data_IF_651109698886
#
_entry.id   IF_651109698886
#
_cell.length_a   1.000
_cell.length_b   1.000
_cell.length_c   1.000
_cell.angle_alpha   90.00
_cell.angle_beta   90.00
_cell.angle_gamma   90.00
#
_symmetry.space_group_name_H-M   'P 1'
#
loop_
_entity.id
_entity.type
_entity.pdbx_description
1 polymer ?
#
# COMPACT_ATOMS: atom_id res chain seq x y z
N UNK A 1 4.89 36.46 -15.91
CA UNK A 1 5.54 35.15 -14.72
C UNK A 1 6.48 34.32 -15.13
N UNK A 2 7.81 34.86 -14.86
CA UNK A 2 8.94 33.47 -14.98
C UNK A 2 8.45 32.10 -15.07
N UNK A 3 8.37 31.46 -15.78
CA UNK A 3 8.34 30.35 -16.19
C UNK A 3 8.67 28.86 -15.17
N UNK A 4 7.94 28.91 -14.34
CA UNK A 4 8.32 28.18 -12.78
C UNK A 4 7.90 27.07 -12.98
N UNK A 5 8.65 25.37 -12.84
CA UNK A 5 8.18 24.42 -12.41
C UNK A 5 7.02 24.53 -11.51
N UNK A 6 6.00 23.30 -11.87
CA UNK A 6 4.75 22.57 -11.28
C UNK A 6 5.15 22.37 -9.47
N UNK A 7 4.92 22.99 -8.71
CA UNK A 7 4.78 21.90 -7.94
C UNK A 7 4.47 20.76 -7.48
N UNK A 8 5.25 19.70 -7.51
CA UNK A 8 4.40 18.11 -7.26
C UNK A 8 4.09 18.27 -5.58
N UNK A 9 2.49 17.77 -5.62
CA UNK A 9 2.22 17.47 -4.13
C UNK A 9 2.03 15.86 -4.11
N UNK A 10 2.61 15.25 -3.11
CA UNK A 10 2.76 14.05 -3.55
C UNK A 10 1.86 13.38 -1.85
N UNK A 11 0.62 13.47 -1.19
CA UNK A 11 -0.30 13.05 -0.13
C UNK A 11 0.09 12.06 0.38
N UNK A 12 0.68 11.09 1.22
CA UNK A 12 0.68 9.94 2.17
C UNK A 12 -0.65 9.61 2.92
N UNK A 13 -1.17 8.48 3.03
CA UNK A 13 -2.24 8.33 3.77
C UNK A 13 -1.47 7.24 4.66
N UNK A 14 -1.03 6.38 4.49
CA UNK A 14 -0.41 5.67 5.82
C UNK A 14 1.35 6.07 5.40
N UNK A 15 2.34 6.39 6.61
CA UNK A 15 3.40 6.25 6.54
C UNK A 15 3.99 4.87 6.20
N UNK A 16 3.78 3.98 7.15
CA UNK A 16 4.26 2.73 7.09
C UNK A 16 4.62 2.21 5.75
N UNK A 17 3.46 2.00 5.03
CA UNK A 17 3.43 2.04 3.55
C UNK A 17 3.53 2.33 2.60
N UNK A 18 3.67 3.47 2.53
CA UNK A 18 3.65 4.48 1.77
C UNK A 18 4.96 5.35 1.82
N UNK A 19 5.35 6.19 2.80
CA UNK A 19 5.95 7.29 2.78
C UNK A 19 7.71 6.94 1.90
N UNK A 20 8.81 5.62 1.69
CA UNK A 20 9.57 5.73 1.82
C UNK A 20 9.74 5.70 -0.01
N UNK A 21 8.86 4.88 -0.48
CA UNK A 21 8.30 5.18 -1.86
C UNK A 21 7.51 6.30 -2.01
N UNK A 22 7.59 7.02 -1.51
CA UNK A 22 6.76 8.40 -2.35
C UNK A 22 7.64 9.53 -1.75
N UNK A 23 8.61 9.44 -0.87
CA UNK A 23 10.17 10.05 -0.80
C UNK A 23 10.94 10.24 -1.28
N UNK A 24 11.57 8.93 -2.14
CA UNK A 24 11.88 7.98 -3.33
C UNK A 24 11.36 9.17 -4.53
N UNK A 25 10.46 9.30 -4.76
CA UNK A 25 9.56 9.54 -5.88
C UNK A 25 10.15 11.53 -5.70
N UNK A 26 9.93 11.51 -4.24
CA UNK A 26 10.30 13.16 -4.10
C UNK A 26 11.89 13.79 -4.51
N UNK A 27 12.29 12.51 -4.08
CA UNK A 27 14.12 13.08 -4.50
C UNK A 27 14.10 12.68 -6.01
N UNK A 28 13.66 11.61 -6.66
CA UNK A 28 13.54 12.03 -8.30
C UNK A 28 13.47 13.23 -8.82
N UNK A 29 12.08 13.66 -8.61
CA UNK A 29 11.45 14.74 -8.75
C UNK A 29 12.37 15.95 -8.84
N UNK A 30 12.44 16.43 -7.09
CA UNK A 30 13.39 17.12 -6.49
C UNK A 30 14.94 17.22 -7.46
N UNK A 31 15.07 16.31 -7.91
CA UNK A 31 16.46 16.69 -8.63
C UNK A 31 16.77 17.06 -9.89
N UNK A 32 15.54 16.85 -10.42
CA UNK A 32 15.11 17.40 -12.01
C UNK A 32 14.27 18.95 -11.74
N UNK A 33 14.42 19.57 -11.18
CA UNK A 33 14.24 21.03 -10.39
C UNK A 33 12.68 20.96 -10.29
N UNK A 34 11.87 19.63 -9.54
CA UNK A 34 10.31 20.00 -9.05
C UNK A 34 10.64 20.45 -7.85
N UNK A 35 9.89 21.72 -7.19
CA UNK A 35 9.50 21.61 -5.95
C UNK A 35 8.72 20.99 -5.29
N UNK A 36 8.68 20.34 -4.41
CA UNK A 36 7.96 18.99 -4.15
C UNK A 36 7.41 19.36 -2.45
N UNK A 37 5.99 18.86 -2.51
CA UNK A 37 5.20 19.24 -1.04
C UNK A 37 5.09 17.46 -0.87
N UNK A 38 5.32 17.11 0.05
CA UNK A 38 5.31 16.04 0.64
C UNK A 38 4.84 15.84 2.09
N UNK A 39 3.78 14.41 2.73
CA UNK A 39 3.75 14.58 3.53
C UNK A 39 2.11 14.00 3.82
N UNK A 40 1.21 14.37 5.31
CA UNK A 40 0.23 13.67 5.58
C UNK A 40 -0.92 13.96 4.41
N UNK A 41 -1.82 13.40 4.04
CA UNK A 41 -3.21 13.64 2.81
C UNK A 41 -3.91 14.19 3.76
N UNK A 42 -4.50 15.07 5.07
CA UNK A 42 -5.04 15.41 5.78
C UNK A 42 -4.40 16.93 5.53
N UNK A 43 -3.33 16.60 6.39
CA UNK A 43 -2.60 18.24 5.94
C UNK A 43 -2.37 18.25 4.63
N UNK A 44 -2.02 18.07 3.48
CA UNK A 44 -2.11 18.54 2.37
C UNK A 44 -3.45 19.16 1.70
N UNK A 45 -4.29 18.44 2.33
CA UNK A 45 -5.73 18.63 2.12
C UNK A 45 -6.15 20.44 3.03
N UNK A 46 -6.30 20.40 4.30
CA UNK A 46 -6.35 21.37 5.17
C UNK A 46 -5.68 22.36 4.25
N UNK A 47 -4.26 22.18 3.45
CA UNK A 47 -3.39 23.61 3.27
C UNK A 47 -3.62 23.78 1.98
N UNK A 48 -4.34 23.03 1.16
CA UNK A 48 -4.90 23.19 -0.57
C UNK A 48 -4.98 24.50 -1.41
N UNK A 49 -5.65 25.09 -0.03
CA UNK A 49 -5.65 26.41 -0.38
C UNK A 49 -4.62 27.54 -0.56
N UNK A 50 -3.81 27.29 0.54
CA UNK A 50 -2.63 27.92 0.43
C UNK A 50 -1.26 27.15 -0.28
N UNK A 51 -0.99 26.02 -0.55
CA UNK A 51 -0.21 25.43 -1.69
C UNK A 51 -0.07 26.60 -3.07
N UNK A 52 1.60 26.39 -3.26
CA UNK A 52 1.40 26.64 -4.61
C UNK A 52 0.82 26.01 -5.43
N UNK A 53 0.16 26.48 -6.57
CA UNK A 53 -0.54 25.83 -7.88
C UNK A 53 0.42 24.46 -8.64
N UNK A 54 -0.04 23.11 -8.48
CA UNK A 54 0.76 22.81 -9.04
C UNK A 54 0.02 21.32 -9.46
N UNK A 55 0.64 20.32 -9.29
CA UNK A 55 0.20 18.83 -9.44
C UNK A 55 0.04 17.84 -8.77
N UNK A 56 -1.09 17.22 -7.84
CA UNK A 56 -1.60 16.48 -7.52
C UNK A 56 -1.59 15.08 -7.59
N UNK A 57 -0.85 14.24 -6.96
CA UNK A 57 -0.93 12.54 -6.88
C UNK A 57 -1.61 12.23 -6.38
N UNK A 58 -2.52 11.87 -6.66
CA UNK A 58 -3.77 11.40 -6.07
C UNK A 58 -3.43 9.24 -5.94
N UNK A 59 -3.55 8.85 -5.16
CA UNK A 59 -3.38 7.68 -4.99
C UNK A 59 -4.68 6.78 -4.71
N UNK A 60 -6.15 7.29 -5.21
CA UNK A 60 -6.71 6.11 -5.93
C UNK A 60 -8.41 7.38 -6.61
N UNK A 61 -8.78 6.68 -6.84
CA UNK A 61 -9.66 7.34 -8.08
C UNK A 61 -11.37 7.02 -7.22
N UNK A 62 -11.35 6.88 -6.05
CA UNK A 62 -12.47 6.44 -5.19
C UNK A 62 -13.51 7.54 -5.32
N UNK A 63 -14.45 7.36 -5.63
CA UNK A 63 -15.50 8.11 -5.12
C UNK A 63 -15.43 9.09 -3.50
N UNK A 64 -15.08 8.24 -2.09
CA UNK A 64 -14.19 9.13 -1.25
C UNK A 64 -13.31 10.53 -1.94
N UNK A 65 -12.98 10.61 -2.81
CA UNK A 65 -12.10 11.66 -3.37
C UNK A 65 -13.23 12.93 -4.08
N UNK A 66 -13.87 12.38 -4.26
CA UNK A 66 -15.25 13.76 -5.23
C UNK A 66 -14.96 14.85 -4.65
N UNK A 67 -15.41 14.87 -3.71
CA UNK A 67 -15.51 16.95 -2.92
C UNK A 67 -14.26 17.57 -3.02
N UNK A 68 -12.96 16.31 -2.70
CA UNK A 68 -11.41 17.02 -2.77
C UNK A 68 -11.18 17.26 -4.02
N UNK A 69 -11.54 16.31 -4.98
CA UNK A 69 -10.53 16.47 -6.47
C UNK A 69 -11.27 17.71 -7.23
N UNK A 70 -12.52 18.00 -6.77
CA UNK A 70 -13.20 19.30 -7.24
C UNK A 70 -12.86 20.81 -6.40
N UNK A 71 -12.33 20.73 -5.46
CA UNK A 71 -12.03 21.66 -4.80
C UNK A 71 -10.57 22.07 -5.22
N UNK A 72 -9.63 20.63 -5.33
CA UNK A 72 -8.36 20.94 -6.17
C UNK A 72 -8.45 21.72 -7.86
N UNK A 73 -9.12 21.22 -8.82
CA UNK A 73 -9.39 21.42 -9.31
C UNK A 73 -9.97 23.15 -9.84
N UNK A 74 -11.01 23.30 -8.65
CA UNK A 74 -11.29 24.98 -8.35
C UNK A 74 -10.03 25.93 -8.00
N UNK A 75 -9.09 25.20 -7.61
CA UNK A 75 -8.22 25.80 -6.79
C UNK A 75 -6.75 26.33 -7.89
N UNK A 76 -6.86 25.29 -9.45
CA UNK A 76 -6.32 25.11 -10.57
C UNK A 76 -4.99 24.09 -10.39
N UNK A 77 -5.50 23.09 -9.16
CA UNK A 77 -4.31 22.62 -9.33
C UNK A 77 -4.77 21.38 -10.58
N UNK A 78 -3.33 20.77 -11.09
CA UNK A 78 -3.56 19.46 -11.88
C UNK A 78 -3.45 17.95 -11.11
N UNK A 79 -4.44 17.18 -11.46
CA UNK A 79 -4.19 15.90 -10.80
C UNK A 79 -4.31 14.87 -11.75
N UNK A 80 -3.38 14.54 -11.30
CA UNK A 80 -2.67 13.00 -11.56
C UNK A 80 -2.70 11.53 -10.58
N UNK A 81 -2.91 10.52 -11.09
CA UNK A 81 -3.19 9.35 -10.34
C UNK A 81 -2.52 7.86 -10.41
N UNK A 82 -2.78 7.41 -9.67
CA UNK A 82 -2.43 5.92 -9.74
C UNK A 82 -3.55 4.67 -8.71
N UNK A 83 -3.72 3.79 -8.56
CA UNK A 83 -4.39 3.03 -7.55
C UNK A 83 -3.46 2.62 -6.42
N UNK A 84 -3.71 3.04 -5.32
CA UNK A 84 -2.45 1.96 -4.20
C UNK A 84 -2.67 0.78 -4.13
N UNK A 85 -3.97 0.16 -4.25
CA UNK A 85 -3.97 -1.23 -3.87
C UNK A 85 -4.54 -1.75 -5.78
N UNK A 86 -4.20 -1.64 -6.63
CA UNK A 86 -3.99 -1.87 -7.53
C UNK A 86 -3.19 -3.35 -8.40
N UNK A 87 -2.54 -3.88 -7.58
CA UNK A 87 -1.47 -4.92 -8.07
C UNK A 87 -2.26 -6.47 -6.99
N UNK A 88 -3.00 -6.33 -6.36
CA UNK A 88 -3.97 -7.65 -5.82
C UNK A 88 -5.01 -6.99 -5.70
N UNK A 89 -6.17 -6.95 -6.74
CA UNK A 89 -7.49 -6.55 -6.43
C UNK A 89 -8.31 -7.49 -7.11
N UNK A 90 -9.95 -7.34 -6.71
CA UNK A 90 -10.93 -8.27 -7.03
C UNK A 90 -11.56 -8.15 -8.07
N UNK A 91 -12.22 -9.14 -8.55
CA UNK A 91 -12.59 -9.53 -9.80
C UNK A 91 -13.66 -7.62 -10.82
N UNK A 92 -13.21 -7.52 -12.03
CA UNK A 92 -13.25 -6.14 -12.28
C UNK A 92 -14.69 -5.66 -11.59
N UNK A 93 -15.61 -5.98 -11.91
CA UNK A 93 -17.16 -5.48 -11.20
C UNK A 93 -17.23 -4.80 -10.31
N UNK A 94 -16.46 -5.71 -9.10
CA UNK A 94 -15.73 -6.04 -7.59
C UNK A 94 -15.26 -4.36 -7.26
N UNK A 95 -13.90 -4.65 -8.28
CA UNK A 95 -12.95 -3.57 -8.25
C UNK A 95 -13.65 -2.13 -8.67
N UNK A 96 -14.16 -1.90 -10.08
CA UNK A 96 -14.85 -0.78 -10.03
C UNK A 96 -16.00 -0.08 -9.18
N UNK A 97 -16.68 -0.81 -8.26
CA UNK A 97 -17.51 -0.48 -7.24
C UNK A 97 -16.96 0.09 -6.38
N UNK A 98 -15.88 -0.89 -6.01
CA UNK A 98 -14.74 -0.34 -4.52
C UNK A 98 -13.81 0.75 -5.12
N UNK A 99 -13.22 0.58 -6.51
CA UNK A 99 -11.82 1.82 -6.51
C UNK A 99 -12.27 2.66 -7.67
N UNK A 100 -12.78 2.65 -8.23
CA UNK A 100 -13.08 3.97 -9.02
C UNK A 100 -14.46 4.58 -9.14
N UNK A 101 -14.74 5.87 -9.20
CA UNK A 101 -16.01 6.79 -9.67
C UNK A 101 -15.68 7.15 -10.66
N UNK A 102 -16.77 7.36 -11.69
CA UNK A 102 -17.09 8.02 -12.53
C UNK A 102 -16.73 9.38 -12.35
N UNK A 103 -17.02 10.23 -11.43
CA UNK A 103 -17.01 11.54 -10.89
C UNK A 103 -15.33 11.85 -10.99
N UNK A 104 -14.44 11.24 -10.07
CA UNK A 104 -13.13 11.43 -9.68
C UNK A 104 -12.80 11.30 -11.08
N UNK A 105 -12.60 9.95 -12.01
CA UNK A 105 -11.62 9.81 -12.85
C UNK A 105 -11.35 10.87 -14.05
N UNK A 106 -13.15 11.39 -14.26
CA UNK A 106 -12.98 12.62 -15.46
C UNK A 106 -12.13 13.81 -15.28
N UNK A 107 -11.47 14.33 -13.66
CA UNK A 107 -10.74 14.75 -12.70
C UNK A 107 -9.23 14.99 -13.14
N UNK A 108 -9.24 13.75 -13.26
CA UNK A 108 -7.40 13.34 -13.93
C UNK A 108 -7.09 13.22 -15.44
N UNK A 109 -6.18 13.82 -15.55
CA UNK A 109 -5.56 14.41 -16.46
C UNK A 109 -4.51 12.90 -17.11
N UNK A 110 -4.04 11.97 -15.99
CA UNK A 110 -2.59 11.34 -16.48
C UNK A 110 -3.13 10.10 -15.24
N UNK A 111 -3.06 8.68 -15.95
CA UNK A 111 -3.06 7.16 -14.87
C UNK A 111 -1.76 6.77 -14.60
N UNK A 112 -1.24 6.37 -14.09
CA UNK A 112 0.19 5.56 -13.87
C UNK A 112 -0.28 4.22 -13.34
N UNK A 113 -0.01 3.07 -14.30
CA UNK A 113 -0.01 2.03 -14.50
C UNK A 113 0.80 1.27 -13.53
N UNK A 114 1.04 0.09 -13.03
CA UNK A 114 1.85 -0.81 -12.17
C UNK A 114 2.18 -1.74 -13.38
N UNK A 115 1.53 -1.60 -14.22
CA UNK A 115 1.57 -2.82 -15.21
C UNK A 115 1.02 -3.09 -16.40
N UNK A 116 1.02 -3.87 -17.06
CA UNK A 116 0.14 -3.81 -17.98
C UNK A 116 -1.53 -4.81 -17.90
N UNK A 117 -1.52 -5.42 -17.06
CA UNK A 117 -2.32 -5.93 -16.07
C UNK A 117 -3.46 -4.70 -16.03
N UNK A 118 -2.72 -3.77 -15.25
CA UNK A 118 -3.83 -2.21 -14.19
C UNK A 118 -4.16 -1.84 -15.65
N UNK A 119 -3.66 -1.85 -16.65
CA UNK A 119 -4.16 -0.94 -18.11
C UNK A 119 -5.52 -1.99 -18.57
N UNK A 120 -5.05 -3.13 -18.81
CA UNK A 120 -6.03 -3.56 -19.04
C UNK A 120 -7.62 -3.71 -18.60
N UNK A 121 -7.25 -3.81 -17.26
CA UNK A 121 -8.24 -4.15 -16.36
C UNK A 121 -9.20 -2.53 -16.20
N UNK A 122 -7.98 -1.41 -16.46
CA UNK A 122 -9.07 -0.07 -16.43
C UNK A 122 -9.62 0.24 -17.68
N UNK A 123 -9.37 -0.64 -18.87
CA UNK A 123 -9.56 -0.36 -20.18
C UNK A 123 -11.25 -1.15 -20.23
N UNK A 124 -11.31 -2.11 -19.13
CA UNK A 124 -12.30 -2.99 -19.23
C UNK A 124 -13.82 -1.71 -18.39
N UNK A 125 -13.35 -1.13 -17.48
CA UNK A 125 -14.32 0.00 -16.79
C UNK A 125 -15.15 0.89 -17.99
N UNK A 126 -16.06 0.65 -18.00
CA UNK A 126 -17.36 1.39 -19.09
C UNK A 126 -17.47 2.58 -18.75
N UNK A 127 -16.63 3.48 -17.84
CA UNK A 127 -16.92 4.76 -17.73
C UNK A 127 -15.74 5.66 -17.58
N UNK A 128 -14.22 4.97 -18.25
CA UNK A 128 -13.25 5.42 -18.13
C UNK A 128 -13.59 6.79 -19.80
N UNK A 129 -13.30 7.73 -19.41
CA UNK A 129 -12.94 8.89 -20.36
C UNK A 129 -12.01 8.44 -21.45
N UNK A 130 -12.85 8.86 -22.92
CA UNK A 130 -12.25 8.85 -23.89
C UNK A 130 -11.14 8.89 -23.88
N UNK A 131 -9.98 8.07 -24.98
CA UNK A 131 -8.58 8.71 -24.74
C UNK A 131 -8.42 9.31 -23.73
N UNK A 132 -8.51 8.39 -22.21
CA UNK A 132 -7.77 8.85 -20.97
C UNK A 132 -6.02 8.64 -20.87
N UNK A 133 -5.38 9.27 -20.96
CA UNK A 133 -3.89 8.51 -20.85
C UNK A 133 -3.71 7.69 -19.65
N UNK A 134 -2.97 6.23 -20.40
CA UNK A 134 -2.81 5.55 -19.30
C UNK A 134 -1.04 5.21 -19.83
N UNK A 135 -0.73 5.15 -18.49
CA UNK A 135 0.98 4.62 -18.89
C UNK A 135 1.50 4.12 -17.78
N UNK A 136 2.52 2.83 -18.32
CA UNK A 136 2.65 2.26 -17.91
C UNK A 136 4.48 2.21 -17.39
N UNK A 137 3.85 2.73 -16.24
CA UNK A 137 5.13 3.26 -15.50
C UNK A 137 6.14 2.73 -14.32
N UNK A 138 4.99 1.55 -13.72
CA UNK A 138 5.20 1.14 -12.81
C UNK A 138 4.39 2.01 -11.51
N UNK A 139 4.74 1.93 -10.19
CA UNK A 139 4.78 2.26 -8.93
C UNK A 139 6.08 2.54 -8.37
N UNK A 140 6.49 3.60 -7.56
CA UNK A 140 7.29 3.79 -6.29
C UNK A 140 7.51 2.89 -4.82
N UNK A 141 6.39 1.92 -4.97
CA UNK A 141 6.27 1.45 -4.02
C UNK A 141 6.71 -0.12 -4.83
N UNK A 142 6.81 -0.43 -6.24
CA UNK A 142 7.90 -1.47 -6.93
C UNK A 142 9.24 -1.11 -7.07
N UNK A 143 9.54 -0.05 -7.29
CA UNK A 143 10.68 0.68 -6.80
C UNK A 143 11.89 -0.05 -5.50
N UNK A 144 10.78 0.41 -4.66
CA UNK A 144 11.30 -0.43 -3.46
C UNK A 144 12.07 -1.20 -3.38
N UNK A 145 11.14 -2.31 -3.67
CA UNK A 145 11.01 -3.99 -4.18
C UNK A 145 12.37 -4.32 -4.55
N UNK A 146 12.88 -3.39 -5.53
CA UNK A 146 14.18 -4.03 -6.12
C UNK A 146 15.13 -4.48 -5.13
N UNK A 147 15.87 -5.39 -6.13
CA UNK A 147 17.12 -6.01 -5.12
C UNK A 147 17.94 -4.84 -4.52
N UNK A 148 18.34 -4.05 -5.65
CA UNK A 148 19.64 -2.62 -5.53
C UNK A 148 18.60 -2.08 -3.93
N UNK A 149 17.64 -2.32 -4.11
CA UNK A 149 16.82 -1.69 -3.05
C UNK A 149 16.72 -1.90 -1.50
N UNK A 150 16.99 -3.38 -1.15
CA UNK A 150 17.48 -4.21 -0.50
C UNK A 150 18.20 -3.24 0.56
N UNK A 151 19.29 -2.75 0.79
CA UNK A 151 20.19 -2.13 1.53
C UNK A 151 19.51 -0.84 2.26
N UNK A 152 18.79 -0.53 1.93
CA UNK A 152 17.88 0.85 2.52
C UNK A 152 17.51 0.23 3.86
N UNK A 153 16.84 -0.79 3.83
CA UNK A 153 16.47 -1.58 5.31
C UNK A 153 17.27 -2.21 6.26
N UNK A 154 18.87 -2.59 5.87
CA UNK A 154 20.02 -3.03 6.68
C UNK A 154 19.70 -2.88 7.91
N UNK A 155 19.77 -1.56 8.74
CA UNK A 155 19.31 -1.25 9.57
C UNK A 155 18.05 -1.77 11.02
N UNK A 156 17.04 -1.65 9.92
CA UNK A 156 15.87 -2.79 10.22
C UNK A 156 15.52 -3.74 10.49
N UNK A 157 16.36 -4.52 8.93
CA UNK A 157 16.90 -6.04 9.02
C UNK A 157 17.95 -6.59 9.77
N UNK A 158 18.83 -5.85 10.60
CA UNK A 158 20.10 -6.54 11.27
C UNK A 158 19.18 -6.05 13.17
N UNK A 159 18.83 -4.99 12.99
CA UNK A 159 17.64 -4.88 14.49
C UNK A 159 16.85 -6.51 14.64
N UNK A 160 15.96 -6.65 13.86
CA UNK A 160 14.98 -7.61 13.68
C UNK A 160 15.68 -9.22 14.00
N UNK A 161 16.84 -9.52 13.30
CA UNK A 161 17.79 -10.72 13.03
C UNK A 161 18.54 -10.43 14.86
N UNK A 162 18.65 -9.72 15.45
CA UNK A 162 19.43 -9.93 16.40
C UNK A 162 18.23 -9.66 17.77
N UNK A 163 17.07 -9.56 17.33
CA UNK A 163 16.07 -9.59 18.66
C UNK A 163 15.04 -10.95 17.97
N UNK A 164 15.16 -11.64 17.25
CA UNK A 164 14.28 -12.82 16.79
C UNK A 164 15.14 -14.05 15.92
N UNK A 165 16.31 -13.82 16.16
CA UNK A 165 16.97 -15.03 15.42
C UNK A 165 16.90 -15.03 14.31
N UNK A 166 16.67 -16.43 13.91
CA UNK A 166 16.09 -17.28 12.61
C UNK A 166 14.50 -17.24 13.00
N UNK A 167 13.54 -16.69 12.46
CA UNK A 167 12.34 -16.81 12.64
C UNK A 167 11.50 -17.25 10.93
N UNK A 168 10.23 -17.73 11.23
CA UNK A 168 9.35 -17.65 10.17
C UNK A 168 8.16 -16.80 10.40
N UNK A 169 8.19 -16.55 9.34
CA UNK A 169 6.89 -15.10 9.39
C UNK A 169 5.64 -15.57 8.81
N UNK A 170 4.45 -14.90 9.67
CA UNK A 170 2.92 -15.64 9.47
C UNK A 170 2.39 -14.10 9.09
N UNK A 171 2.17 -13.68 8.05
CA UNK A 171 1.29 -12.83 7.72
C UNK A 171 0.17 -13.12 7.64
N UNK A 172 -1.18 -12.59 8.24
CA UNK A 172 -2.14 -12.68 8.04
C UNK A 172 -3.08 -11.56 7.48
N UNK A 173 -4.61 -11.70 6.68
CA UNK A 173 -5.03 -11.16 6.50
C UNK A 173 -6.52 -11.20 6.45
N UNK A 174 -7.04 -11.97 7.60
CA UNK A 174 -8.17 -12.06 8.04
C UNK A 174 -9.35 -11.12 8.68
N UNK A 175 -9.22 -9.85 8.16
CA UNK A 175 -9.44 -8.52 8.89
C UNK A 175 -11.08 -8.32 8.33
N UNK A 176 -12.17 -9.65 7.84
CA UNK A 176 -12.98 -10.01 6.80
C UNK A 176 -13.98 -10.87 7.64
N UNK A 177 -13.28 -11.57 8.85
CA UNK A 177 -13.84 -12.48 10.03
C UNK A 177 -13.45 -12.20 11.36
N UNK A 178 -12.46 -11.66 11.14
CA UNK A 178 -11.21 -11.60 12.75
C UNK A 178 -11.23 -10.03 13.15
N UNK A 179 -11.85 -9.01 12.84
CA UNK A 179 -11.62 -7.41 12.99
C UNK A 179 -11.45 -7.03 13.89
N UNK A 180 -10.48 -6.15 14.48
CA UNK A 180 -10.87 -5.59 15.86
C UNK A 180 -12.02 -4.39 16.28
N UNK A 181 -12.06 -3.90 15.02
CA UNK A 181 -13.26 -3.34 15.17
C UNK A 181 -14.65 -3.72 14.41
N UNK A 182 -15.57 -4.22 14.93
CA UNK A 182 -16.71 -5.08 14.63
C UNK A 182 -17.38 -5.01 13.33
N UNK A 183 -17.61 -3.17 12.95
CA UNK A 183 -18.35 -2.57 11.81
C UNK A 183 -17.22 -2.37 10.73
N UNK A 184 -15.74 -2.97 11.01
CA UNK A 184 -14.78 -3.20 10.01
C UNK A 184 -14.78 -4.24 9.23
N UNK A 185 -15.19 -5.17 9.26
CA UNK A 185 -15.45 -7.09 8.79
C UNK A 185 -16.17 -6.66 7.99
N UNK A 186 -15.87 -8.11 7.04
CA UNK A 186 -17.45 -8.33 5.74
C UNK A 186 -18.62 -8.37 6.91
N UNK A 187 -19.23 -8.75 7.54
CA UNK A 187 -20.31 -8.92 8.89
C UNK A 187 -19.88 -8.54 10.16
N UNK A 188 -21.33 -7.44 10.79
CA UNK A 188 -20.95 -7.44 11.98
C UNK A 188 -21.87 -8.83 12.81
N UNK A 189 -21.01 -8.89 13.72
CA UNK A 189 -20.85 -10.04 14.63
C UNK A 189 -22.36 -9.90 15.00
N UNK A 190 -23.34 -10.96 15.34
CA UNK A 190 -24.18 -11.05 16.14
C UNK A 190 -23.69 -11.46 17.65
N UNK A 191 -25.10 -11.28 18.70
CA UNK A 191 -24.74 -11.49 20.15
C UNK A 191 -24.58 -13.26 20.17
N UNK A 192 -24.67 -14.04 19.15
CA UNK A 192 -24.67 -15.37 19.22
C UNK A 192 -23.23 -15.61 17.89
N UNK A 193 -22.60 -14.88 17.82
CA UNK A 193 -21.44 -14.77 16.89
C UNK A 193 -21.78 -15.29 15.53
N UNK A 194 -23.30 -15.00 15.09
CA UNK A 194 -23.72 -15.23 13.56
C UNK A 194 -23.85 -14.00 12.61
N UNK A 195 -23.77 -14.17 11.77
CA UNK A 195 -24.05 -12.98 10.64
C UNK A 195 -24.67 -12.06 11.29
N UNK A 196 -24.66 -11.01 11.04
CA UNK A 196 -25.99 -10.01 10.90
C UNK A 196 -25.96 -9.16 9.52
N UNK A 197 -25.78 -7.97 9.98
CA UNK A 197 -25.34 -6.70 9.05
C UNK A 197 -24.59 -6.80 8.50
N UNK A 198 -24.17 -6.37 7.03
CA UNK A 198 -22.89 -6.06 6.68
C UNK A 198 -21.98 -5.28 7.34
N UNK A 199 -20.98 -5.27 7.85
CA UNK A 199 -20.15 -4.66 7.85
C UNK A 199 -19.43 -3.57 6.76
N UNK A 200 -18.27 -2.95 6.87
CA UNK A 200 -17.81 -2.11 6.00
C UNK A 200 -17.11 -2.56 4.79
N UNK A 201 -16.30 -3.32 4.56
CA UNK A 201 -15.58 -4.95 3.80
C UNK A 201 -16.50 -5.13 3.31
N UNK A 202 -18.37 -5.57 3.40
CA UNK A 202 -19.20 -5.96 2.80
C UNK A 202 -19.51 -4.83 1.59
N UNK A 203 -19.36 -4.08 2.20
CA UNK A 203 -20.23 -2.77 0.87
C UNK A 203 -20.09 -2.60 -0.64
N UNK A 204 -21.16 -2.87 -1.35
CA UNK A 204 -20.40 -2.93 -2.35
C UNK A 204 -20.81 -4.20 -3.16
N UNK A 205 -20.57 -5.34 -2.54
CA UNK A 205 -20.74 -6.76 -2.81
C UNK A 205 -21.85 -7.27 -3.00
N UNK A 206 -21.99 -8.05 -3.83
CA UNK A 206 -23.60 -9.44 -3.64
C UNK A 206 -23.50 -9.83 -2.05
N UNK A 207 -24.60 -10.25 -2.37
CA UNK A 207 -24.75 -11.08 -0.89
C UNK A 207 -24.20 -12.47 -0.54
N UNK A 208 -24.54 -13.38 -1.86
CA UNK A 208 -23.95 -14.47 -2.07
C UNK A 208 -22.27 -14.11 -2.06
N UNK A 209 -21.66 -13.38 -2.92
CA UNK A 209 -20.11 -13.41 -2.88
C UNK A 209 -19.95 -13.03 -1.61
N UNK A 210 -20.15 -12.20 -0.66
CA UNK A 210 -19.81 -11.69 0.62
C UNK A 210 -20.04 -12.98 1.74
N UNK A 211 -21.14 -14.09 1.52
CA UNK A 211 -21.26 -14.87 2.35
C UNK A 211 -20.59 -16.25 2.49
N UNK A 212 -19.90 -16.43 0.90
CA UNK A 212 -19.01 -17.65 0.30
C UNK A 212 -17.61 -16.68 1.14
N UNK A 213 -17.10 -15.84 0.52
CA UNK A 213 -16.33 -15.18 1.10
C UNK A 213 -15.75 -14.90 2.60
N UNK A 214 -16.75 -14.72 3.03
CA UNK A 214 -16.91 -14.90 5.01
C UNK A 214 -16.14 -16.13 5.24
N UNK A 215 -17.70 -17.55 4.75
CA UNK A 215 -17.09 -19.01 4.98
C UNK A 215 -16.02 -19.40 5.10
N UNK A 216 -15.04 -19.24 3.52
CA UNK A 216 -13.87 -19.10 3.19
C UNK A 216 -13.04 -18.50 4.26
N UNK A 217 -12.90 -17.52 4.70
CA UNK A 217 -11.92 -16.64 5.04
C UNK A 217 -11.92 -17.23 6.75
N UNK A 218 -12.96 -17.70 6.88
CA UNK A 218 -13.11 -18.01 8.64
C UNK A 218 -12.79 -19.63 8.52
N UNK A 219 -12.98 -20.38 7.24
CA UNK A 219 -12.13 -21.44 7.84
C UNK A 219 -10.39 -21.75 7.48
N UNK A 220 -9.86 -21.01 6.75
CA UNK A 220 -8.47 -20.01 6.24
C UNK A 220 -8.38 -19.90 8.25
N UNK A 221 -8.99 -19.13 8.75
CA UNK A 221 -8.62 -18.76 10.20
C UNK A 221 -8.36 -19.75 11.11
N UNK A 222 -9.91 -20.71 10.52
CA UNK A 222 -9.31 -22.06 12.09
C UNK A 222 -7.72 -22.62 11.33
N UNK A 223 -7.63 -22.88 9.86
CA UNK A 223 -6.50 -23.67 9.33
C UNK A 223 -5.20 -23.04 10.35
N UNK A 224 -4.90 -21.18 10.15
CA UNK A 224 -4.05 -20.67 11.19
C UNK A 224 -4.16 -20.96 12.49
N UNK A 225 -5.24 -21.11 12.92
CA UNK A 225 -4.82 -21.28 14.43
C UNK A 225 -4.84 -22.38 15.07
N UNK A 226 -4.55 -23.77 13.73
CA UNK A 226 -4.15 -25.08 13.89
C UNK A 226 -2.07 -25.07 13.90
N UNK A 227 -2.36 -24.45 12.17
CA UNK A 227 -0.68 -24.21 11.48
C UNK A 227 0.17 -23.52 12.55
N UNK A 228 -0.17 -22.30 13.80
CA UNK A 228 0.85 -21.85 14.36
C UNK A 228 1.66 -22.64 15.26
N UNK A 229 0.76 -23.48 16.26
CA UNK A 229 1.55 -24.01 17.35
C UNK A 229 2.00 -24.98 16.51
N UNK A 230 1.57 -26.00 15.33
CA UNK A 230 1.71 -27.06 14.91
C UNK A 230 3.13 -26.54 14.12
N UNK A 231 3.61 -25.55 13.39
CA UNK A 231 4.95 -25.14 13.15
C UNK A 231 5.90 -24.76 14.78
N UNK A 232 5.67 -24.55 15.44
CA UNK A 232 6.32 -24.09 16.78
C UNK A 232 7.13 -25.85 17.23
N UNK A 233 6.05 -26.85 16.94
CA UNK A 233 6.52 -27.88 17.42
C UNK A 233 7.35 -28.45 16.20
N UNK A 234 7.37 -28.38 15.10
CA UNK A 234 7.92 -29.38 14.03
C UNK A 234 9.16 -28.32 13.35
N UNK A 235 9.48 -26.92 14.14
CA UNK A 235 10.67 -26.21 13.87
C UNK A 235 10.93 -25.53 15.20
N UNK A 236 11.54 -26.60 16.26
CA UNK A 236 11.73 -26.19 17.58
C UNK A 236 13.31 -25.31 17.41
N UNK A 237 13.81 -24.96 16.91
CA UNK A 237 14.73 -24.02 16.66
C UNK A 237 14.82 -22.89 16.32
N UNK A 238 13.21 -22.50 15.97
CA UNK A 238 13.11 -21.43 15.14
C UNK A 238 12.07 -20.71 15.97
N UNK A 239 11.90 -19.09 16.01
CA UNK A 239 11.27 -18.22 16.39
C UNK A 239 10.11 -18.21 15.34
N UNK A 240 8.35 -18.58 15.77
CA UNK A 240 7.23 -18.24 15.07
C UNK A 240 6.85 -16.77 14.80
N UNK A 241 7.09 -15.68 14.21
CA UNK A 241 6.41 -14.41 14.12
C UNK A 241 5.46 -14.62 13.27
N UNK A 242 4.43 -14.43 14.11
CA UNK A 242 2.82 -14.04 13.33
C UNK A 242 3.09 -12.19 13.47
N UNK A 243 2.64 -12.28 12.17
CA UNK A 243 2.36 -10.44 12.18
C UNK A 243 1.01 -10.35 11.06
N UNK A 244 -0.26 -10.23 12.55
CA UNK A 244 -1.04 -9.68 11.85
C UNK A 244 -1.65 -8.95 11.24
N UNK A 245 -2.56 -8.45 10.21
CA UNK A 245 -2.72 -6.98 10.12
C UNK A 245 -3.56 -6.13 10.81
N UNK A 246 -3.14 -4.37 10.54
CA UNK A 246 -3.81 -3.72 11.64
C UNK A 246 -5.20 -3.83 12.18
N UNK A 247 -5.86 -4.24 11.43
CA UNK A 247 -7.42 -4.17 11.58
C UNK A 247 -8.19 -5.44 11.99
N UNK A 248 -7.32 -6.31 12.34
CA UNK A 248 -7.58 -7.69 13.31
C UNK A 248 -7.32 -7.41 14.51
N UNK A 249 -8.19 -8.44 14.89
CA UNK A 249 -8.30 -8.46 16.25
C UNK A 249 -6.77 -9.44 16.97
N UNK A 250 -5.79 -8.99 17.48
CA UNK A 250 -4.69 -9.60 17.56
C UNK A 250 -5.29 -11.00 19.27
N UNK A 251 -6.29 -10.70 19.98
CA UNK A 251 -6.45 -11.70 20.83
C UNK A 251 -6.51 -12.83 20.82
N UNK A 252 -6.88 -13.47 19.30
CA UNK A 252 -6.93 -15.20 18.91
C UNK A 252 -5.40 -15.13 18.99
N UNK A 253 -4.77 -14.47 18.17
CA UNK A 253 -3.29 -14.79 17.84
C UNK A 253 -2.40 -15.24 19.25
N UNK A 254 -2.48 -13.84 20.19
CA UNK A 254 -2.66 -14.02 21.50
C UNK A 254 -2.61 -14.95 22.57
N UNK A 255 -3.95 -15.38 22.66
CA UNK A 255 -3.79 -16.67 23.08
C UNK A 255 -3.44 -17.62 22.92
N UNK A 256 -3.29 -17.85 21.56
CA UNK A 256 -2.41 -19.10 20.96
C UNK A 256 -0.63 -18.93 21.43
N UNK A 257 -0.36 -17.72 21.15
CA UNK A 257 1.01 -17.61 21.75
C UNK A 257 1.30 -17.43 23.18
N UNK A 258 0.44 -17.60 24.37
CA UNK A 258 0.60 -17.41 25.36
C UNK A 258 0.78 -19.45 25.94
N UNK A 259 0.32 -19.91 24.88
CA UNK A 259 0.27 -21.86 24.88
C UNK A 259 1.83 -21.89 24.27
N UNK A 260 2.77 -21.22 23.63
CA UNK A 260 3.83 -21.49 22.86
C UNK A 260 4.71 -20.79 23.15
N UNK A 261 6.29 -21.31 23.69
CA UNK A 261 7.48 -20.72 23.98
C UNK A 261 8.11 -20.13 22.84
N UNK A 262 7.75 -20.48 21.88
CA UNK A 262 8.41 -19.47 20.48
C UNK A 262 7.83 -18.78 19.87
N UNK A 263 6.36 -18.71 19.91
CA UNK A 263 5.34 -17.54 18.92
C UNK A 263 5.54 -16.59 19.83
N UNK A 264 5.86 -15.59 18.41
CA UNK A 264 5.66 -13.89 19.12
C UNK A 264 4.70 -13.53 18.11
N UNK A 265 3.31 -12.50 18.44
CA UNK A 265 2.32 -11.86 17.96
C UNK A 265 2.73 -10.31 17.52
N UNK A 266 3.39 -10.22 16.51
CA UNK A 266 4.35 -8.44 16.15
C UNK A 266 3.87 -8.08 15.27
N UNK A 267 3.21 -6.69 15.77
CA UNK A 267 2.67 -5.78 13.82
C UNK A 267 3.58 -4.37 14.49
N UNK A 268 4.44 -4.20 13.89
CA UNK A 268 5.52 -3.24 13.81
C UNK A 268 6.29 -2.33 12.35
N UNK A 269 5.75 -1.50 11.96
CA UNK A 269 7.32 -1.22 11.30
C UNK A 269 6.59 -1.14 9.86
N UNK A 270 7.42 -1.19 8.66
CA UNK A 270 7.34 -1.85 7.33
C UNK A 270 7.44 -3.11 7.15
N UNK A 271 6.64 -3.76 6.22
CA UNK A 271 6.71 -4.89 5.99
C UNK A 271 8.21 -5.72 5.31
N UNK A 272 8.68 -4.43 4.33
CA UNK A 272 9.97 -5.07 3.59
C UNK A 272 11.32 -5.52 4.92
N UNK A 273 11.48 -4.95 5.97
CA UNK A 273 12.51 -5.36 6.32
C UNK A 273 12.34 -6.75 7.56
N UNK A 274 10.92 -7.10 8.04
CA UNK A 274 10.67 -8.61 8.28
C UNK A 274 10.13 -9.25 7.27
N UNK A 275 10.25 -9.42 5.94
CA UNK A 275 10.18 -10.12 4.90
C UNK A 275 11.77 -10.04 4.76
N UNK A 276 12.62 -9.35 4.68
CA UNK A 276 14.30 -9.53 4.07
C UNK A 276 14.73 -10.10 5.52
N UNK A 277 14.46 -10.24 6.61
CA UNK A 277 14.98 -10.58 7.98
C UNK A 277 14.54 -12.23 8.58
N UNK A 278 13.23 -12.52 8.10
CA UNK A 278 12.85 -13.94 8.07
C UNK A 278 13.50 -15.20 7.46
N UNK A 279 13.37 -15.98 7.68
CA UNK A 279 13.81 -17.58 6.13
C UNK A 279 13.04 -17.47 5.53
N UNK A 280 11.51 -17.55 5.52
CA UNK A 280 10.54 -17.79 4.78
C UNK A 280 9.13 -16.96 5.63
N UNK A 281 7.82 -16.49 4.43
CA UNK A 281 7.29 -16.13 4.90
C UNK A 281 6.14 -17.30 4.71
N UNK A 282 4.48 -17.61 5.17
CA UNK A 282 3.50 -17.90 5.40
C UNK A 282 2.68 -17.20 5.50
N UNK A 283 1.58 -17.47 4.28
CA UNK A 283 -0.10 -16.22 3.89
C UNK A 283 -0.73 -17.22 3.45
N UNK A 284 -2.31 -16.95 3.35
CA UNK A 284 -2.93 -17.21 2.43
C UNK A 284 -3.53 -16.01 1.72
N UNK A 285 -3.10 -15.92 0.13
CA UNK A 285 -2.97 -15.04 -0.97
C UNK A 285 -3.29 -13.24 -0.38
N UNK A 286 -2.09 -12.80 0.64
CA UNK A 286 -2.16 -11.29 1.30
C UNK A 286 -1.13 -10.63 -0.05
N UNK A 287 -1.26 -9.86 0.23
CA UNK A 287 -0.33 -8.63 -0.89
C UNK A 287 1.46 -9.02 -0.77
N UNK A 288 1.39 -9.33 0.58
CA UNK A 288 2.67 -9.40 0.85
C UNK A 288 3.49 -10.66 0.18
N UNK A 289 2.70 -11.75 -0.52
CA UNK A 289 2.73 -12.67 -0.91
C UNK A 289 4.09 -12.28 -2.36
N UNK A 290 3.49 -11.35 -2.78
CA UNK A 290 3.58 -10.98 -3.79
C UNK A 290 5.36 -9.52 -3.54
N UNK A 291 5.35 -9.01 -2.82
CA UNK A 291 6.33 -8.29 -2.17
C UNK A 291 7.35 -8.99 -1.63
N UNK A 292 7.35 -10.49 -1.16
CA UNK A 292 8.21 -11.20 -1.24
C UNK A 292 8.98 -11.75 -1.89
N UNK A 293 7.70 -11.81 -3.01
CA UNK A 293 8.48 -12.60 -4.20
C UNK A 293 9.69 -11.26 -4.94
N UNK A 294 9.14 -10.33 -5.46
CA UNK A 294 9.78 -9.13 -5.73
C UNK A 294 10.94 -8.64 -4.83
N UNK A 295 10.98 -9.07 -3.57
CA UNK A 295 12.20 -8.97 -2.51
C UNK A 295 13.23 -10.55 -2.48
N UNK A 296 12.75 -11.47 -3.60
CA UNK A 296 13.41 -12.15 -3.50
C UNK A 296 13.29 -13.45 -1.99
N UNK A 297 12.17 -13.00 -1.26
CA UNK A 297 11.71 -13.99 0.17
C UNK A 297 11.18 -15.13 -0.72
N UNK A 298 11.69 -16.43 -0.14
CA UNK A 298 11.02 -17.65 -0.17
C UNK A 298 9.52 -17.30 0.30
N UNK A 299 8.41 -17.34 -0.12
CA UNK A 299 6.81 -17.16 0.52
C UNK A 299 6.01 -18.81 0.11
N UNK A 300 5.60 -19.24 1.20
CA UNK A 300 5.09 -19.95 1.10
C UNK A 300 3.12 -19.71 1.35
N UNK A 301 2.05 -20.01 0.37
CA UNK A 301 0.77 -20.16 0.44
C UNK A 301 0.58 -21.33 0.80
N UNK A 302 -0.47 -21.30 2.42
CA UNK A 302 -1.08 -22.19 3.20
C UNK A 302 -2.22 -22.50 2.40
N UNK A 303 -2.78 -23.50 1.99
CA UNK A 303 -4.01 -23.89 1.32
C UNK A 303 -4.89 -24.80 1.70
N UNK A 304 -4.73 -25.01 3.54
CA UNK A 304 -5.48 -26.36 3.46
C UNK A 304 -7.22 -26.78 3.37
N UNK A 305 -7.84 -25.31 3.50
CA UNK A 305 -9.02 -25.12 2.95
C UNK A 305 -8.94 -24.23 1.81
N UNK A 306 -8.54 -24.72 0.85
CA UNK A 306 -8.55 -24.44 -0.70
C UNK A 306 -10.03 -24.34 -1.40
N UNK A 307 -9.93 -22.98 -2.18
CA UNK A 307 -11.17 -22.53 -2.95
C UNK A 307 -10.84 -22.09 -3.96
N UNK A 308 -10.56 -22.46 -5.84
CA UNK A 308 -10.55 -22.19 -6.79
C UNK A 308 -10.89 -20.60 -7.03
N UNK A 309 -12.21 -20.67 -7.14
CA UNK A 309 -12.90 -18.99 -6.99
C UNK A 309 -12.14 -17.80 -6.24
N UNK A 310 -12.08 -18.51 -4.64
CA UNK A 310 -11.47 -17.14 -3.71
C UNK A 310 -9.54 -17.31 -4.08
N UNK A 311 -8.63 -18.42 -4.20
CA UNK A 311 -7.53 -18.18 -3.79
C UNK A 311 -6.93 -18.30 -4.95
N UNK A 312 -7.39 -18.53 -6.33
CA UNK A 312 -7.25 -17.91 -7.33
C UNK A 312 -7.60 -17.22 -8.64
N UNK A 313 -8.73 -17.26 -8.55
CA UNK A 313 -9.57 -16.21 -9.27
C UNK A 313 -10.37 -14.84 -8.51
N UNK A 314 -9.81 -14.64 -7.04
CA UNK A 314 -10.43 -13.14 -6.33
C UNK A 314 -9.06 -12.35 -5.83
N UNK A 315 -8.02 -13.42 -5.59
CA UNK A 315 -7.26 -12.16 -5.38
C UNK A 315 -5.68 -13.23 -5.52
N UNK A 316 -5.40 -14.25 -6.26
CA UNK A 316 -4.89 -15.40 -6.94
C UNK A 316 -3.21 -14.81 -7.01
N UNK A 317 -2.85 -13.47 -7.21
CA UNK A 317 -1.47 -13.38 -7.36
C UNK A 317 -0.63 -13.56 -6.77
N UNK A 318 -0.19 -12.85 -5.49
CA UNK A 318 0.08 -13.53 -4.53
C UNK A 318 0.34 -14.91 -4.02
N UNK A 319 -1.08 -15.77 -4.25
CA UNK A 319 -0.69 -17.21 -4.36
C UNK A 319 0.04 -18.06 -5.00
N UNK A 320 -0.29 -17.80 -6.72
CA UNK A 320 0.25 -18.00 -7.86
C UNK A 320 2.24 -17.66 -7.61
N UNK A 321 2.12 -16.61 -7.28
CA UNK A 321 3.55 -16.50 -6.79
C UNK A 321 4.47 -16.88 -6.06
N UNK A 322 3.88 -17.63 -4.67
CA UNK A 322 4.36 -18.63 -3.72
C UNK A 322 4.19 -20.04 -4.37
N UNK A 323 5.07 -20.67 -3.40
CA UNK A 323 4.91 -22.09 -3.23
C UNK A 323 3.19 -22.29 -2.85
N UNK A 324 2.84 -23.52 -2.92
CA UNK A 324 1.47 -23.75 -2.58
C UNK A 324 1.77 -24.87 -2.04
N UNK A 325 1.39 -24.69 -0.38
CA UNK A 325 1.08 -26.23 0.35
C UNK A 325 -0.83 -26.38 0.95
N UNK A 326 -0.95 -27.63 0.24
CA UNK A 326 -2.38 -27.49 0.76
C UNK A 326 -2.67 -28.94 2.16
N UNK A 327 -1.30 -28.98 2.69
CA UNK A 327 -1.59 -29.71 3.58
C UNK A 327 -0.38 -29.54 4.53
N UNK A 328 -0.38 -29.81 5.82
CA UNK A 328 1.24 -29.49 7.11
C UNK A 328 1.94 -30.03 6.45
N UNK A 329 1.95 -31.17 6.03
CA UNK A 329 3.26 -32.33 5.49
C UNK A 329 3.86 -31.40 4.01
N UNK A 330 3.09 -31.53 3.72
CA UNK A 330 3.69 -30.42 1.92
C UNK A 330 4.34 -29.13 2.38
N UNK A 331 3.70 -27.94 3.70
CA UNK A 331 4.15 -27.38 4.17
C UNK A 331 5.46 -27.37 4.82
N UNK A 332 5.54 -28.80 5.60
CA UNK A 332 6.75 -28.50 6.32
C UNK A 332 7.92 -29.53 5.31
N UNK A 333 7.33 -29.91 4.29
CA UNK A 333 8.95 -30.28 3.27
C UNK A 333 9.41 -29.02 2.60
N UNK A 334 8.13 -28.31 2.66
CA UNK A 334 8.72 -26.92 1.19
C UNK A 334 9.37 -26.54 2.21
N UNK A 335 9.42 -25.90 3.46
CA UNK A 335 10.00 -25.10 4.74
C UNK A 335 10.97 -26.02 4.57
N UNK A 336 11.32 -27.11 5.04
CA UNK A 336 12.72 -27.67 5.15
C UNK A 336 13.42 -27.79 3.84
N UNK A 337 13.19 -27.75 2.75
CA UNK A 337 13.62 -27.29 1.53
C UNK A 337 14.67 -26.30 1.97
N UNK A 338 13.74 -25.17 1.67
CA UNK A 338 13.93 -23.64 1.89
C UNK A 338 14.92 -23.70 3.32
N UNK A 339 14.79 -23.83 4.40
CA UNK A 339 15.80 -23.84 5.64
C UNK A 339 17.40 -24.41 5.44
N UNK A 340 17.09 -25.79 4.73
CA UNK A 340 18.49 -26.25 3.90
C UNK A 340 18.65 -25.57 2.72
N UNK A 341 18.19 -24.42 2.28
CA UNK A 341 19.29 -23.54 1.22
C UNK A 341 18.86 -24.25 -0.44
N UNK A 342 17.82 -25.73 -0.35
CA UNK A 342 17.58 -26.38 -1.67
C UNK A 342 16.43 -25.88 -2.46
N UNK A 343 16.06 -24.96 -1.99
CA UNK A 343 14.65 -24.21 -2.42
C UNK A 343 14.56 -22.38 -2.29
N UNK A 344 14.50 -21.80 -2.59
CA UNK A 344 14.66 -20.24 -3.08
C UNK A 344 13.77 -19.62 -3.44
N UNK A 345 13.03 -18.83 -4.05
CA UNK A 345 12.24 -18.16 -4.27
C UNK A 345 11.43 -19.04 -5.33
N UNK A 346 10.23 -19.56 -5.27
CA UNK A 346 9.89 -19.98 -6.61
C UNK A 346 9.91 -19.14 -7.76
N UNK A 347 11.01 -19.76 -8.69
CA UNK A 347 10.56 -19.50 -9.64
C UNK A 347 10.35 -20.45 -10.89
N UNK A 348 10.34 -20.24 -12.41
CA UNK A 348 9.47 -20.62 -13.14
C UNK A 348 9.42 -19.20 -14.44
N UNK A 349 9.08 -19.21 -15.98
CA UNK A 349 8.98 -18.69 -16.96
C UNK A 349 7.62 -18.33 -16.65
N UNK A 350 6.65 -19.31 -16.15
CA UNK A 350 4.96 -18.68 -15.97
C UNK A 350 5.07 -17.79 -14.57
N UNK A 351 5.80 -17.93 -13.76
CA UNK A 351 5.68 -16.57 -12.69
C UNK A 351 6.50 -15.66 -12.89
N UNK A 352 7.61 -15.53 -13.70
CA UNK A 352 8.24 -14.88 -14.63
C UNK A 352 6.89 -13.88 -15.47
N UNK A 353 6.46 -14.04 -16.28
CA UNK A 353 5.04 -13.51 -16.89
C UNK A 353 4.37 -13.30 -16.38
N UNK A 354 3.70 -13.74 -15.47
CA UNK A 354 2.71 -13.04 -14.49
C UNK A 354 2.92 -11.98 -13.91
N UNK A 355 4.27 -12.13 -12.54
CA UNK A 355 5.26 -10.72 -12.33
C UNK A 355 5.08 -9.42 -13.52
N UNK A 356 6.18 -10.43 -14.49
CA UNK A 356 6.34 -8.95 -15.72
C UNK A 356 4.88 -8.60 -15.98
N UNK A 357 3.86 -9.44 -16.38
CA UNK A 357 2.80 -8.29 -16.34
C UNK A 357 2.14 -7.86 -15.34
N UNK A 358 1.91 -7.72 -14.28
CA UNK A 358 1.53 -6.96 -13.12
C UNK A 358 2.49 -6.00 -12.63
N UNK A 359 3.50 -6.33 -13.03
CA UNK A 359 4.51 -4.80 -12.68
C UNK A 359 5.35 -4.43 -13.13
N UNK A 360 5.43 -3.71 -13.94
CA UNK A 360 6.53 -2.68 -14.71
C UNK A 360 7.20 -1.96 -13.87
N UNK A 361 9.04 -1.69 -14.60
CA UNK A 361 9.75 -0.82 -14.02
C UNK A 361 10.67 -2.14 -12.82
N UNK A 362 10.76 -3.69 -12.60
CA UNK A 362 11.28 -4.43 -11.66
C UNK A 362 12.57 -4.45 -12.19
N UNK A 363 13.66 -3.55 -13.19
CA UNK A 363 14.65 -3.43 -12.94
C UNK A 363 15.09 -2.33 -14.52
N UNK A 364 16.41 -1.83 -14.73
CA UNK A 364 16.84 -0.71 -15.46
C UNK A 364 16.54 0.96 -15.34
N UNK A 365 16.03 1.55 -15.24
CA UNK A 365 15.04 2.82 -14.46
C UNK A 365 13.79 2.59 -14.04
N UNK A 366 14.01 3.43 -12.85
CA UNK A 366 12.75 3.35 -11.69
C UNK A 366 11.58 3.98 -12.38
N UNK A 367 10.39 3.27 -11.44
CA UNK A 367 9.16 3.97 -12.11
C UNK A 367 8.69 5.13 -11.19
N UNK A 368 9.55 5.83 -10.36
CA UNK A 368 9.68 7.63 -10.13
C UNK A 368 10.16 8.08 -10.99
N UNK A 369 11.48 7.93 -11.96
CA UNK A 369 12.03 7.69 -13.20
C UNK A 369 11.21 8.48 -14.70
N UNK A 370 10.16 7.08 -14.47
CA UNK A 370 9.18 7.07 -15.68
C UNK A 370 8.07 8.24 -15.70
N UNK A 371 7.78 8.11 -14.23
CA UNK A 371 6.33 9.64 -13.34
C UNK A 371 7.22 10.49 -13.84
N UNK A 372 8.86 10.70 -13.57
CA UNK A 372 8.39 12.02 -13.92
C UNK A 372 8.77 12.35 -15.35
N UNK A 373 9.36 11.53 -16.26
CA UNK A 373 9.61 11.75 -17.73
C UNK A 373 8.27 12.21 -17.98
N UNK A 374 6.91 11.54 -17.64
CA UNK A 374 5.84 11.67 -18.16
C UNK A 374 5.77 13.28 -17.72
N UNK A 375 5.18 13.34 -16.12
CA UNK A 375 5.33 14.81 -16.24
C UNK A 375 6.10 15.61 -16.90
N UNK A 376 7.52 15.73 -17.16
CA UNK A 376 8.01 17.10 -18.29
C UNK A 376 8.04 17.11 -19.26
N UNK A 377 7.73 15.81 -19.76
CA UNK A 377 6.66 15.50 -21.34
C UNK A 377 5.52 16.56 -21.63
N UNK A 378 4.76 16.32 -20.50
CA UNK A 378 3.75 17.26 -20.48
C UNK A 378 3.63 18.97 -20.06
N UNK A 379 4.81 19.30 -19.79
CA UNK A 379 5.46 20.39 -19.59
C UNK A 379 5.38 21.00 -18.06
N UNK A 380 5.05 20.27 -16.77
CA UNK A 380 5.03 20.79 -15.95
C UNK A 380 6.18 21.12 -14.93
N UNK A 381 7.60 20.17 -15.67
CA UNK A 381 9.18 21.01 -15.29
C UNK A 381 9.05 21.98 -15.74
N UNK A 382 8.75 23.09 -16.67
CA UNK A 382 8.71 24.44 -16.78
C UNK A 382 7.67 25.33 -16.50
N UNK A 383 6.26 24.97 -16.52
CA UNK A 383 5.04 25.92 -16.74
C UNK A 383 3.97 25.08 -15.47
N UNK A 384 3.60 26.21 -14.14
CA UNK A 384 2.29 25.18 -13.44
C UNK A 384 1.09 25.34 -14.47
N UNK A 385 0.28 24.64 -13.70
CA UNK A 385 -1.37 24.31 -14.55
C UNK A 385 -1.26 25.73 -15.03
N UNK A 386 -2.85 25.71 -15.61
CA UNK A 386 -3.69 27.03 -15.89
C UNK A 386 -3.94 27.44 -14.63
N UNK A 387 -4.07 28.73 -14.57
CA UNK A 387 -5.00 29.65 -13.14
C UNK A 387 -6.11 29.74 -13.70
N UNK A 388 -6.82 28.89 -13.07
CA UNK A 388 -8.30 29.31 -13.17
C UNK A 388 -9.14 30.88 -12.51
N UNK A 389 -10.05 31.16 -13.25
CA UNK A 389 -10.62 32.47 -13.52
C UNK A 389 -11.11 32.55 -11.58
N UNK A 390 -10.48 33.99 -11.33
CA UNK A 390 -10.85 34.66 -9.95
C UNK A 390 -11.99 34.37 -9.58
N UNK A 391 -12.76 33.99 -9.71
CA UNK A 391 -14.72 33.80 -8.99
C UNK A 391 -14.21 32.38 -8.71
N UNK A 392 -13.54 31.37 -9.81
CA UNK A 392 -13.46 29.82 -9.58
C UNK A 392 -12.49 29.73 -8.63
N UNK A 393 -11.43 30.26 -8.84
CA UNK A 393 -10.11 30.51 -7.35
C UNK A 393 -11.05 30.53 -6.07
N UNK A 394 -11.79 31.63 -5.98
CA UNK A 394 -12.35 32.32 -4.70
C UNK A 394 -13.52 31.09 -4.18
N UNK A 395 -14.13 30.78 -5.08
CA UNK A 395 -15.12 29.49 -4.84
C UNK A 395 -14.16 28.56 -4.29
N UNK A 396 -13.73 28.17 -5.16
CA UNK A 396 -12.30 26.81 -4.52
C UNK A 396 -11.50 27.21 -2.88
N UNK A 397 -11.27 28.19 -2.90
CA UNK A 397 -10.58 28.61 -1.83
C UNK A 397 -11.56 28.32 -0.35
N UNK A 398 -13.08 29.16 -0.63
CA UNK A 398 -14.02 29.01 0.51
C UNK A 398 -14.47 27.83 0.96
N UNK A 399 -14.26 26.89 -0.30
CA UNK A 399 -14.92 25.49 -0.55
C UNK A 399 -13.45 24.41 0.22
N UNK A 400 -12.61 25.10 0.54
CA UNK A 400 -11.42 24.40 0.88
C UNK A 400 -11.19 24.87 2.16
N UNK A 401 -11.20 25.84 2.80
CA UNK A 401 -11.50 26.71 3.66
C UNK A 401 -12.41 26.31 5.01
N UNK A 402 -13.25 26.29 4.18
CA UNK A 402 -14.97 25.15 4.89
C UNK A 402 -14.75 23.77 5.32
N UNK A 403 -14.21 22.97 4.45
CA UNK A 403 -13.99 21.54 4.47
C UNK A 403 -12.93 20.94 4.97
N UNK A 404 -11.58 22.19 5.26
CA UNK A 404 -10.70 21.83 6.21
C UNK A 404 -11.46 22.46 7.36
N UNK A 405 -12.21 23.27 7.75
CA UNK A 405 -12.25 23.65 8.94
C UNK A 405 -13.57 22.69 9.81
N UNK A 406 -14.05 21.96 8.93
CA UNK A 406 -15.11 21.15 9.33
C UNK A 406 -14.37 19.85 9.61
N UNK A 407 -13.65 19.40 8.41
CA UNK A 407 -12.59 18.47 8.53
C UNK A 407 -12.00 18.25 10.42
N UNK A 408 -11.43 19.63 10.58
CA UNK A 408 -10.06 19.68 11.70
C UNK A 408 -11.37 19.86 13.45
N UNK A 409 -12.12 20.08 12.87
CA UNK A 409 -13.29 20.15 13.83
C UNK A 409 -13.82 18.90 14.52
N UNK A 410 -14.24 18.03 13.62
CA UNK A 410 -14.43 16.06 13.54
C UNK A 410 -13.20 15.48 13.97
N UNK A 411 -12.27 16.10 13.59
CA UNK A 411 -11.07 15.40 14.19
C UNK A 411 -11.14 15.65 15.51
N UNK A 412 -10.97 16.62 16.17
CA UNK A 412 -11.56 16.93 17.58
C UNK A 412 -12.40 16.56 18.42
N UNK A 413 -13.72 16.04 17.49
CA UNK A 413 -14.92 15.71 18.54
C UNK A 413 -14.31 14.48 19.46
N UNK A 414 -15.09 14.46 20.25
CA UNK A 414 -15.33 13.45 21.33
C UNK A 414 -15.76 11.65 20.65
N UNK A 415 -15.34 10.81 19.96
CA UNK A 415 -15.87 8.79 19.84
C UNK A 415 -14.88 8.47 19.43
N UNK A 416 -14.62 7.08 18.35
CA UNK A 416 -13.67 6.53 17.60
C UNK A 416 -12.61 8.17 17.13
N UNK A 417 -11.54 7.86 18.19
CA UNK A 417 -10.54 9.51 18.01
C UNK A 417 -10.17 9.65 16.66
N UNK A 418 -10.91 10.54 15.40
CA UNK A 418 -10.37 10.52 14.47
C UNK A 418 -8.85 11.43 14.70
N UNK A 419 -9.00 11.99 15.48
CA UNK A 419 -6.97 12.44 15.24
C UNK A 419 -6.20 11.23 15.86
N UNK A 420 -6.43 10.09 16.59
CA UNK A 420 -5.92 9.30 17.16
C UNK A 420 -5.64 8.35 16.39
N UNK A 421 -6.73 8.43 15.42
CA UNK A 421 -6.32 7.40 14.47
C UNK A 421 -5.50 7.77 13.13
N UNK A 422 -5.57 9.27 12.89
CA UNK A 422 -4.48 9.45 11.95
C UNK A 422 -3.32 9.79 12.51
N UNK A 423 -2.70 9.78 13.72
CA UNK A 423 -2.13 9.80 14.58
C UNK A 423 -1.04 8.30 14.67
N UNK A 424 -2.27 7.32 14.32
CA UNK A 424 -1.37 5.88 14.33
C UNK A 424 -0.87 5.25 13.30
N UNK A 425 -1.51 6.48 11.59
CA UNK A 425 -1.63 5.67 10.43
C UNK A 425 -0.44 6.59 9.83
N UNK A 426 -0.22 7.80 10.34
CA UNK A 426 0.94 9.03 10.08
C UNK A 426 1.14 9.50 11.45
N UNK A 427 2.10 9.39 12.26
CA UNK A 427 2.75 9.74 13.70
C UNK A 427 3.29 11.19 13.01
N UNK A 428 3.89 12.02 14.18
CA UNK A 428 4.67 13.49 13.79
C UNK A 428 6.08 12.74 13.51
N UNK A 429 6.74 13.25 12.02
CA UNK A 429 8.31 13.05 11.65
C UNK A 429 9.17 14.20 11.80
N UNK A 430 10.16 13.62 12.77
CA UNK A 430 11.11 14.79 13.11
C UNK A 430 11.76 15.39 11.48
N UNK A 431 11.79 16.42 11.11
CA UNK A 431 12.86 16.91 10.13
C UNK A 431 13.73 15.77 9.96
N UNK A 432 14.88 15.58 10.98
CA UNK A 432 15.96 14.67 10.76
C UNK A 432 16.12 13.44 10.20
N UNK A 433 14.74 12.74 10.53
CA UNK A 433 14.46 11.58 9.81
C UNK A 433 14.08 11.17 8.86
N UNK A 434 13.07 12.64 7.88
CA UNK A 434 13.02 12.64 6.26
C UNK A 434 14.70 12.66 6.03
N UNK A 435 15.42 13.88 6.44
CA UNK A 435 16.76 14.17 5.90
C UNK A 435 17.55 12.58 5.86
N UNK A 436 17.53 11.62 7.30
CA UNK A 436 18.28 10.38 7.33
C UNK A 436 17.82 9.34 6.16
N UNK A 437 16.46 9.42 5.58
CA UNK A 437 15.75 8.64 4.76
C UNK A 437 16.33 9.08 3.57
N UNK A 438 16.30 10.35 3.39
CA UNK A 438 16.64 10.98 1.92
C UNK A 438 18.28 10.74 1.96
N UNK A 439 19.39 10.99 3.23
CA UNK A 439 20.85 10.35 2.71
C UNK A 439 20.76 9.00 2.66
N UNK A 440 19.87 8.02 3.25
CA UNK A 440 20.17 6.72 2.96
C UNK A 440 19.78 6.52 1.05
N UNK A 441 19.02 6.54 0.71
CA UNK A 441 18.60 6.95 -0.83
C UNK A 441 20.36 7.49 -1.44
N UNK A 442 20.64 8.56 -1.17
CA UNK A 442 21.89 9.13 -1.59
C UNK A 442 22.89 8.00 -1.90
N UNK A 443 23.36 8.14 -0.50
CA UNK A 443 24.43 6.56 -0.56
C UNK A 443 24.22 5.41 -1.51
N UNK A 444 23.05 4.88 -0.91
CA UNK A 444 22.60 3.77 -1.91
C UNK A 444 22.58 3.96 -3.77
N UNK A 445 21.75 5.13 -3.99
CA UNK A 445 21.96 4.82 -5.34
C UNK A 445 23.08 6.36 -6.19
N UNK A 446 23.74 6.56 -5.24
CA UNK A 446 25.06 7.77 -5.26
C UNK A 446 24.37 9.00 -6.15
N UNK A 447 23.04 9.39 -5.50
CA UNK A 447 22.00 10.46 -6.01
C UNK A 447 21.75 11.43 -5.27
N UNK A 448 21.33 12.21 -5.37
CA UNK A 448 20.26 13.12 -4.08
C UNK A 448 21.18 14.00 -3.66
N UNK A 449 22.75 14.21 -3.51
CA UNK A 449 23.29 14.55 -3.07
C UNK A 449 22.96 16.10 -2.59
N UNK A 450 22.08 17.10 -3.21
CA UNK A 450 21.99 18.69 -3.42
C UNK A 450 20.69 18.69 -2.98
N UNK A 451 19.69 17.89 -2.46
CA UNK A 451 18.52 17.48 -2.25
C UNK A 451 18.46 18.25 -0.79
N UNK A 452 18.04 19.42 -0.37
CA UNK A 452 17.31 19.69 0.83
C UNK A 452 16.05 19.67 0.99
N UNK A 453 15.60 19.28 2.50
CA UNK A 453 14.46 19.06 3.08
C UNK A 453 14.03 20.57 4.38
N UNK A 454 13.07 20.96 3.86
CA UNK A 454 12.51 21.55 5.14
C UNK A 454 11.07 21.56 5.76
N UNK A 455 10.90 21.71 6.76
CA UNK A 455 9.71 21.52 7.65
C UNK A 455 8.93 22.45 6.89
N UNK A 456 7.66 21.81 5.97
CA UNK A 456 6.64 23.23 5.92
C UNK A 456 5.56 23.64 6.70
N UNK A 457 5.05 22.72 7.32
CA UNK A 457 4.01 22.33 8.42
C UNK A 457 4.35 21.13 9.36
N UNK A 458 3.31 20.65 10.48
CA UNK A 458 3.62 19.87 11.42
C UNK A 458 3.87 18.24 10.58
N UNK A 459 2.68 18.07 9.85
CA UNK A 459 2.90 16.90 9.00
C UNK A 459 3.38 17.05 7.11
N UNK A 460 4.42 17.92 7.14
CA UNK A 460 4.21 18.30 5.73
C UNK A 460 5.35 19.00 5.38
N UNK A 461 6.39 18.03 4.26
CA UNK A 461 7.73 19.25 4.01
C UNK A 461 7.81 19.36 2.47
N UNK A 462 8.60 20.20 2.63
CA UNK A 462 9.06 20.66 1.39
C UNK A 462 10.39 20.17 0.49
N UNK A 463 10.44 19.83 -0.28
CA UNK A 463 11.70 19.01 -1.38
C UNK A 463 12.64 19.69 -1.90
N UNK A 464 13.75 20.10 -2.39
CA UNK A 464 14.07 20.41 -3.94
C UNK A 464 15.44 20.49 -3.82
N UNK A 465 15.67 20.54 -4.94
CA UNK A 465 17.27 19.72 -5.34
C UNK A 465 18.13 20.99 -5.32
#
# INVERSE_FOLDING_TARGET
MPNSASTLIIPVENQVRELDAKLLLSCVAAERGFPVILGSRAFVHFEAASLPRGVYLAKSMRSLSNSMFRILRLLGHEIVAWEEEALVHPPPDTYFTLRLSPSTIRNVSHIFAWGQENVDLLQQYPQLPANMPIHITGNPRGDILRPEMRPYFDTEVEKLRKLYGNFILINTNFTEVNPFIPNVGLFVPSKDGQKSRRGQAGIGMSREFADGLWDHKQAILEDFKQLIPALERAFPDLTIVVRPHPSENFKVYNEIAAKCRRVKVINEGNVIPWLLAAKTMVHNGCTTGLEAYALGVPAISYLATFNEYYDYEFQGLPTKLSYQSFNFEELQHTLTGILEGKLGVARGEERKALIDYYLAAQNGRLACERIVDILEENGYGKKQPPSPPVGTFVQGWALAKLKASVTNLNMRRPGPNRLSYHDHRFPEIPLAEIEQKIARFGRLLNRFGNIRVKQHSRHLFRIQG
#
